data_IF_372919501627
#
_entry.id   IF_372919501627
#
_cell.length_a   1.000
_cell.length_b   1.000
_cell.length_c   1.000
_cell.angle_alpha   90.00
_cell.angle_beta   90.00
_cell.angle_gamma   90.00
#
_symmetry.space_group_name_H-M   'P 1'
#
loop_
_entity.id
_entity.type
_entity.pdbx_description
1 polymer ?
#
# COMPACT_ATOMS: atom_id res chain seq x y z
N UNK A 1 44.34 -42.20 22.62
CA UNK A 1 44.90 -41.22 21.59
C UNK A 1 43.75 -39.98 21.74
N UNK A 2 43.74 -39.40 22.06
CA UNK A 2 42.71 -37.55 22.26
C UNK A 2 42.99 -36.85 21.39
N UNK A 3 42.36 -36.93 19.93
CA UNK A 3 42.39 -35.77 19.08
C UNK A 3 41.80 -34.60 19.39
N UNK A 4 42.04 -33.35 20.46
CA UNK A 4 41.58 -32.37 20.37
C UNK A 4 41.23 -31.43 19.48
N UNK A 5 40.18 -31.03 18.76
CA UNK A 5 39.22 -30.24 18.50
C UNK A 5 40.15 -28.75 18.96
N UNK A 6 41.09 -28.50 17.34
CA UNK A 6 42.00 -27.51 17.73
C UNK A 6 41.12 -26.98 16.79
N UNK A 7 39.97 -25.90 17.35
CA UNK A 7 39.35 -24.69 16.61
C UNK A 7 40.01 -23.25 16.37
N UNK A 8 40.75 -23.43 15.32
CA UNK A 8 41.83 -22.14 15.02
C UNK A 8 41.24 -20.77 14.89
N UNK A 9 41.11 -19.52 15.69
CA UNK A 9 40.42 -18.62 15.64
C UNK A 9 40.62 -18.20 14.98
N UNK A 10 41.36 -18.19 13.64
CA UNK A 10 41.51 -17.67 11.78
C UNK A 10 40.33 -18.48 11.33
N UNK A 11 40.29 -19.45 11.24
CA UNK A 11 39.40 -20.27 10.60
C UNK A 11 38.09 -19.97 10.79
N UNK A 12 37.46 -19.67 11.99
CA UNK A 12 36.44 -18.66 12.34
C UNK A 12 36.54 -17.78 12.03
N UNK A 13 37.11 -16.56 11.87
CA UNK A 13 36.97 -15.79 11.36
C UNK A 13 36.96 -15.91 9.23
N UNK A 14 38.02 -16.00 9.24
CA UNK A 14 37.72 -17.02 7.47
C UNK A 14 36.23 -17.45 7.45
N UNK A 15 35.56 -17.68 8.25
CA UNK A 15 34.24 -18.26 8.15
C UNK A 15 33.64 -17.28 8.25
N UNK A 16 33.09 -16.59 8.95
CA UNK A 16 32.69 -15.38 8.96
C UNK A 16 33.09 -14.49 7.90
N UNK A 17 33.90 -14.13 7.36
CA UNK A 17 34.67 -13.28 6.22
C UNK A 17 33.61 -13.52 4.85
N UNK A 18 33.79 -15.22 4.77
CA UNK A 18 32.77 -15.62 3.70
C UNK A 18 31.42 -15.70 3.68
N UNK A 19 30.86 -16.11 4.66
CA UNK A 19 29.81 -15.90 5.28
C UNK A 19 29.06 -14.44 5.09
N UNK A 20 29.88 -13.25 5.71
CA UNK A 20 29.27 -11.55 5.32
C UNK A 20 30.10 -11.13 3.63
N UNK A 21 30.32 -12.01 2.80
CA UNK A 21 30.47 -11.73 1.32
C UNK A 21 29.65 -12.34 0.89
N UNK A 22 28.85 -13.56 1.26
CA UNK A 22 27.84 -13.85 0.20
C UNK A 22 26.45 -13.32 0.77
N UNK A 23 26.40 -12.90 2.16
CA UNK A 23 25.00 -12.10 2.57
C UNK A 23 25.10 -10.93 1.62
N UNK A 24 26.35 -10.35 1.45
CA UNK A 24 26.39 -8.67 0.26
C UNK A 24 25.55 -9.14 -1.11
N UNK A 25 25.83 -10.27 -1.51
CA UNK A 25 25.62 -10.30 -2.86
C UNK A 25 23.90 -11.08 -2.62
N UNK A 26 23.71 -11.80 -1.82
CA UNK A 26 22.38 -12.64 -2.10
C UNK A 26 20.73 -12.43 -2.18
N UNK A 27 20.51 -10.83 -1.91
CA UNK A 27 19.34 -10.19 -2.12
C UNK A 27 19.75 -8.88 -2.84
N UNK A 28 20.08 -10.03 -4.11
CA UNK A 28 19.44 -8.42 -5.15
C UNK A 28 18.12 -9.38 -5.82
N UNK A 29 17.03 -8.78 -5.36
CA UNK A 29 16.05 -7.90 -6.08
C UNK A 29 15.35 -8.06 -7.70
N UNK A 30 15.60 -8.76 -8.04
CA UNK A 30 14.99 -8.88 -9.68
C UNK A 30 13.87 -8.29 -9.92
N UNK A 31 13.66 -7.79 -10.56
CA UNK A 31 12.16 -7.42 -11.16
C UNK A 31 11.65 -9.29 -11.32
N UNK A 32 10.29 -9.37 -10.98
CA UNK A 32 9.82 -10.19 -11.51
C UNK A 32 9.31 -10.56 -13.06
N UNK A 33 10.37 -11.48 -14.08
CA UNK A 33 9.70 -11.31 -15.01
C UNK A 33 9.07 -11.59 -15.60
N UNK A 34 7.59 -11.77 -14.59
CA UNK A 34 6.76 -12.09 -15.51
C UNK A 34 5.94 -10.04 -15.71
N UNK A 35 6.11 -9.42 -15.11
CA UNK A 35 5.87 -7.61 -14.76
C UNK A 35 6.77 -7.40 -15.97
N UNK A 36 6.13 -7.74 -17.87
CA UNK A 36 6.21 -7.20 -18.96
C UNK A 36 5.41 -6.15 -18.93
N UNK A 37 5.76 -4.59 -18.57
CA UNK A 37 5.39 -3.74 -19.20
C UNK A 37 4.28 -2.93 -18.83
N UNK A 38 3.36 -3.74 -17.80
CA UNK A 38 2.83 -2.91 -17.00
C UNK A 38 3.85 -1.99 -15.85
N UNK A 39 3.84 -0.69 -16.09
CA UNK A 39 4.11 0.43 -15.14
C UNK A 39 3.34 0.23 -14.80
N UNK A 40 3.49 0.23 -12.79
CA UNK A 40 2.54 0.35 -11.80
C UNK A 40 2.25 1.64 -11.83
N UNK A 41 0.85 1.92 -12.34
CA UNK A 41 0.38 3.04 -12.00
C UNK A 41 0.65 3.95 -10.67
N UNK A 42 1.47 4.66 -11.14
CA UNK A 42 1.82 5.39 -10.01
C UNK A 42 0.76 5.80 -8.48
N UNK A 43 1.30 5.83 -7.64
CA UNK A 43 0.32 5.49 -6.33
C UNK A 43 -0.48 6.94 -6.54
N UNK A 44 0.31 7.93 -6.94
CA UNK A 44 -0.69 9.08 -6.92
C UNK A 44 -1.73 9.22 -8.07
N UNK A 45 -1.55 8.33 -9.53
CA UNK A 45 -2.18 8.77 -10.23
C UNK A 45 -3.32 7.81 -9.63
N UNK A 46 -3.39 6.67 -8.93
CA UNK A 46 -4.34 5.92 -8.37
C UNK A 46 -5.07 6.84 -7.38
N UNK A 47 -4.52 7.13 -6.61
CA UNK A 47 -5.23 7.78 -5.76
C UNK A 47 -5.77 8.72 -6.08
N UNK A 48 -5.81 10.12 -6.80
CA UNK A 48 -6.33 11.47 -7.58
C UNK A 48 -7.43 10.37 -8.50
N UNK A 49 -7.28 9.55 -9.20
CA UNK A 49 -8.26 8.57 -9.56
C UNK A 49 -9.61 8.49 -8.58
N UNK A 50 -9.19 7.93 -7.16
CA UNK A 50 -10.02 7.86 -6.02
C UNK A 50 -10.36 8.43 -5.54
N UNK A 51 -9.68 9.62 -5.79
CA UNK A 51 -10.50 11.23 -5.07
C UNK A 51 -11.51 11.16 -5.74
N UNK A 52 -11.33 11.44 -7.38
CA UNK A 52 -12.05 11.49 -8.02
C UNK A 52 -13.41 10.82 -8.11
N UNK A 53 -13.38 9.48 -8.21
CA UNK A 53 -14.22 8.82 -7.90
C UNK A 53 -15.36 8.96 -6.67
N UNK A 54 -14.81 8.98 -5.55
CA UNK A 54 -15.74 9.20 -4.08
C UNK A 54 -16.26 10.37 -4.05
N UNK A 55 -15.63 11.73 -5.06
CA UNK A 55 -16.77 13.07 -4.88
C UNK A 55 -17.57 12.76 -5.94
N UNK A 56 -17.33 11.54 -7.23
CA UNK A 56 -18.45 11.56 -8.31
C UNK A 56 -19.05 10.79 -7.37
N UNK A 57 -19.02 9.66 -6.47
CA UNK A 57 -20.38 8.56 -6.02
C UNK A 57 -20.63 9.40 -4.80
N UNK A 58 -20.60 10.58 -4.09
CA UNK A 58 -21.24 11.61 -2.90
C UNK A 58 -21.98 12.67 -3.94
N UNK A 59 -21.46 13.09 -5.26
CA UNK A 59 -22.59 14.08 -6.21
C UNK A 59 -23.50 13.18 -6.46
N UNK A 60 -23.41 11.99 -7.10
CA UNK A 60 -24.54 10.80 -7.95
C UNK A 60 -25.61 10.23 -6.79
N UNK A 61 -24.66 10.15 -5.42
CA UNK A 61 -25.83 9.91 -3.95
C UNK A 61 -26.90 11.12 -3.60
N UNK A 62 -26.05 12.49 -3.78
CA UNK A 62 -26.38 13.42 -3.55
C UNK A 62 -27.78 13.75 -4.85
N UNK A 63 -27.29 13.68 -5.81
CA UNK A 63 -28.61 14.12 -6.29
C UNK A 63 -29.64 12.83 -6.91
N UNK A 64 -29.56 11.75 -5.89
CA UNK A 64 -30.59 10.26 -6.24
C UNK A 64 -31.30 10.58 -4.81
N UNK A 65 -30.61 10.90 -3.79
CA UNK A 65 -31.51 11.89 -2.73
C UNK A 65 -32.53 12.76 -2.63
N UNK A 66 -32.34 14.07 -3.95
CA UNK A 66 -32.11 15.20 -3.94
C UNK A 66 -33.88 14.75 -5.31
N UNK A 67 -33.52 13.60 -6.32
CA UNK A 67 -34.49 13.25 -6.90
C UNK A 67 -36.07 12.65 -5.85
N UNK A 68 -35.27 11.70 -5.09
CA UNK A 68 -36.67 10.70 -3.84
C UNK A 68 -36.95 12.34 -3.07
N UNK A 69 -36.70 13.04 -2.37
CA UNK A 69 -37.10 14.36 -2.20
C UNK A 69 -38.22 15.19 -2.70
N UNK A 70 -37.62 15.19 -4.36
CA UNK A 70 -38.52 16.11 -5.21
C UNK A 70 -39.58 15.35 -5.80
N UNK A 71 -39.62 13.94 -5.62
CA UNK A 71 -40.97 13.15 -5.95
C UNK A 71 -40.75 12.74 -7.43
N UNK A 72 -39.13 13.06 -8.33
CA UNK A 72 -39.09 12.49 -9.27
C UNK A 72 -38.61 11.35 -9.41
N UNK A 73 -38.22 10.36 -8.15
CA UNK A 73 -38.04 9.00 -7.95
C UNK A 73 -38.69 8.56 -6.66
N UNK A 74 -39.13 7.39 -6.96
CA UNK A 74 -39.36 6.69 -5.77
C UNK A 74 -38.14 5.51 -5.46
N UNK A 75 -37.23 5.67 -6.00
CA UNK A 75 -36.30 4.81 -5.53
C UNK A 75 -35.85 5.56 -4.15
N UNK A 76 -35.73 5.48 -3.34
CA UNK A 76 -34.83 5.85 -1.61
C UNK A 76 -34.24 5.05 -1.12
N UNK A 77 -34.57 3.53 -1.69
CA UNK A 77 -33.73 2.24 -1.11
C UNK A 77 -32.24 2.68 -1.79
N UNK A 78 -32.66 3.18 -3.45
CA UNK A 78 -31.45 2.87 -4.24
C UNK A 78 -30.75 4.45 -3.67
N UNK A 79 -31.29 5.70 -3.22
CA UNK A 79 -30.54 6.87 -2.76
C UNK A 79 -30.10 6.53 -1.44
N UNK A 80 -30.53 5.80 -1.23
CA UNK A 80 -29.88 5.69 0.34
C UNK A 80 -28.45 4.43 0.39
N UNK A 81 -28.49 3.12 -0.38
CA UNK A 81 -27.55 2.78 -0.30
C UNK A 81 -26.50 3.39 -0.85
N UNK A 82 -26.59 4.24 -1.91
CA UNK A 82 -25.64 4.86 -3.00
C UNK A 82 -25.16 5.78 -1.64
N UNK A 83 -25.55 6.62 -0.73
CA UNK A 83 -25.76 7.62 0.30
C UNK A 83 -24.48 6.41 1.22
N UNK A 84 -25.00 6.03 1.46
CA UNK A 84 -23.83 4.91 2.47
C UNK A 84 -22.74 4.49 1.61
N UNK A 85 -22.64 3.92 0.44
CA UNK A 85 -21.41 3.65 0.09
C UNK A 85 -20.53 4.82 -0.29
N UNK A 86 -21.23 6.23 -0.44
CA UNK A 86 -20.39 7.29 -0.77
C UNK A 86 -19.93 7.77 0.61
N UNK A 87 -20.22 7.62 2.10
CA UNK A 87 -19.95 7.88 3.17
C UNK A 87 -19.08 6.93 3.70
N UNK A 88 -19.13 5.51 2.99
CA UNK A 88 -18.20 4.51 3.48
C UNK A 88 -17.00 4.60 2.71
N UNK A 89 -16.84 5.08 1.42
CA UNK A 89 -15.92 5.25 0.62
C UNK A 89 -14.75 6.22 0.81
N UNK A 90 -15.68 7.84 1.40
CA UNK A 90 -14.45 9.00 1.70
C UNK A 90 -14.15 8.96 3.02
N UNK A 91 -15.09 7.78 4.42
CA UNK A 91 -14.30 7.69 5.21
C UNK A 91 -13.03 6.71 5.01
N UNK A 92 -13.54 5.91 4.30
CA UNK A 92 -11.89 4.34 4.30
C UNK A 92 -10.65 5.32 3.64
N UNK A 93 -11.41 6.76 2.56
CA UNK A 93 -9.97 7.35 2.17
C UNK A 93 -9.49 8.36 2.99
N UNK A 94 -10.29 8.75 4.06
CA UNK A 94 -9.52 9.78 5.27
C UNK A 94 -8.42 8.84 5.79
N UNK A 95 -8.86 7.49 5.95
CA UNK A 95 -8.23 6.54 6.58
C UNK A 95 -6.90 6.21 5.45
N UNK A 96 -6.68 6.36 4.55
CA UNK A 96 -5.67 6.55 3.40
C UNK A 96 -4.83 7.73 3.20
N UNK A 97 -5.58 8.48 3.63
CA UNK A 97 -5.05 9.74 3.71
C UNK A 97 -3.90 10.04 5.03
N UNK A 98 -4.45 9.52 5.71
CA UNK A 98 -3.85 9.48 7.53
C UNK A 98 -2.56 8.48 7.43
N UNK A 99 -2.80 7.27 7.14
CA UNK A 99 -1.68 6.24 6.52
C UNK A 99 -0.67 6.59 5.75
N UNK A 100 -0.93 7.63 4.76
CA UNK A 100 -0.24 8.29 3.92
C UNK A 100 0.80 8.98 4.19
N UNK A 101 0.43 10.27 5.17
CA UNK A 101 1.20 11.17 6.27
C UNK A 101 2.08 10.60 7.25
N UNK A 102 1.65 9.45 7.65
CA UNK A 102 2.00 8.64 9.14
C UNK A 102 3.71 7.83 7.78
N UNK A 103 3.37 7.26 6.85
CA UNK A 103 4.70 6.40 5.98
C UNK A 103 5.23 7.76 5.77
N UNK A 104 5.02 8.75 5.25
CA UNK A 104 5.97 10.18 4.96
C UNK A 104 6.46 10.09 6.02
N UNK A 105 5.99 10.52 7.08
CA UNK A 105 6.80 10.75 8.52
C UNK A 105 7.48 9.68 9.27
N UNK A 106 7.18 8.34 9.08
CA UNK A 106 8.14 7.00 9.54
C UNK A 106 9.73 6.90 8.20
N UNK A 107 8.94 7.68 6.79
CA UNK A 107 10.63 7.77 6.03
C UNK A 107 11.50 8.38 6.61
N UNK A 108 11.04 10.18 6.88
CA UNK A 108 12.09 10.57 7.17
C UNK A 108 12.56 10.80 8.91
N UNK A 109 11.93 9.74 9.76
CA UNK A 109 12.36 9.69 10.73
C UNK A 109 13.66 8.30 10.87
N UNK A 110 13.78 7.61 9.55
CA UNK A 110 14.67 6.44 9.33
C UNK A 110 15.93 7.03 9.60
N UNK A 111 16.74 6.74 10.67
CA UNK A 111 18.43 7.23 10.41
C UNK A 111 19.08 6.05 9.13
N UNK A 112 19.74 7.34 8.73
CA UNK A 112 20.76 6.14 7.25
C UNK A 112 21.76 5.82 8.15
#
# INVERSE_FOLDING_TARGET
MSNSTLVNPQSMMDTLSIHSEMAKGAIKITPNPKDHGLQPASFTELMESKVAAVNLDQNTSSALMRAVDSGESDDLVGAMVASQKASLSFSTMIQIRNRLVQAFDEVMKMPL
#
